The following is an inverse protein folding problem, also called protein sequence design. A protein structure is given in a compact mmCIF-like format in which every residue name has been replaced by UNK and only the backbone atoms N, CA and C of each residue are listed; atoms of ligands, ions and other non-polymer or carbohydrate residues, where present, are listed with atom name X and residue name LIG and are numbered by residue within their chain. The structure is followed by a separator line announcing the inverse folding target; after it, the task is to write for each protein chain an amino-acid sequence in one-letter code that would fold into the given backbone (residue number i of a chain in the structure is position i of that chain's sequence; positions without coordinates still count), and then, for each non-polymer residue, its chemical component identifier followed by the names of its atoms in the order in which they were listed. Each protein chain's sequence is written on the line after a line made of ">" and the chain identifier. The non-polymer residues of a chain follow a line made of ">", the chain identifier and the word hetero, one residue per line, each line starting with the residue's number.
data_IF_986149014319
#
_entry.id   IF_986149014319
#
_cell.length_a   1.000
_cell.length_b   1.000
_cell.length_c   1.000
_cell.angle_alpha   90.00
_cell.angle_beta   90.00
_cell.angle_gamma   90.00
#
_symmetry.space_group_name_H-M   'P 1'
#
loop_
_entity.id
_entity.type
_entity.pdbx_description
1 polymer ?
#
# COMPACT_ATOMS: atom_id res chain seq x y z
N UNK A 1 -5.25 7.26 -24.79
CA UNK A 1 -4.64 7.22 -23.33
C UNK A 1 -4.47 5.65 -23.09
N UNK A 2 -3.65 5.09 -22.53
CA UNK A 2 -3.53 3.69 -21.93
C UNK A 2 -4.37 3.71 -20.81
N UNK A 3 -5.44 2.41 -20.53
CA UNK A 3 -5.75 2.62 -19.08
C UNK A 3 -4.96 2.77 -17.74
N UNK A 4 -5.03 3.74 -16.74
CA UNK A 4 -4.39 3.15 -15.77
C UNK A 4 -4.26 2.66 -14.62
N UNK A 5 -3.62 1.80 -14.48
CA UNK A 5 -3.88 0.53 -13.20
C UNK A 5 -3.86 1.17 -12.14
N UNK A 6 -5.17 0.62 -11.29
CA UNK A 6 -4.93 0.43 -9.75
C UNK A 6 -4.04 0.39 -8.90
N UNK A 7 -3.21 0.73 -7.92
CA UNK A 7 -2.08 0.52 -7.06
C UNK A 7 -1.89 0.18 -5.96
N UNK A 8 -2.03 -0.60 -5.02
CA UNK A 8 -1.17 -0.72 -3.75
C UNK A 8 -0.34 -0.75 -3.16
N UNK A 9 0.32 0.19 -2.57
CA UNK A 9 2.03 0.00 -2.03
C UNK A 9 1.65 -0.11 -0.60
N UNK A 10 2.16 -1.35 -0.22
CA UNK A 10 2.63 -2.19 1.25
C UNK A 10 3.80 -1.54 2.23
N UNK A 11 3.88 -0.74 3.07
CA UNK A 11 5.12 -0.24 3.49
C UNK A 11 5.21 1.46 3.24
N UNK A 12 4.40 1.70 2.56
CA UNK A 12 4.22 3.56 2.00
C UNK A 12 4.69 4.50 2.85
N UNK A 13 4.85 4.18 4.38
CA UNK A 13 5.00 5.36 5.26
C UNK A 13 6.40 5.01 5.62
N UNK A 14 6.93 3.89 4.80
CA UNK A 14 8.63 4.03 4.73
C UNK A 14 9.77 4.89 4.33
N UNK A 15 11.37 4.89 4.72
CA UNK A 15 11.58 5.44 3.61
C UNK A 15 11.99 5.16 2.47
N UNK A 16 11.94 4.55 1.55
CA UNK A 16 11.50 4.38 -0.05
C UNK A 16 9.78 4.46 -0.32
N UNK A 17 8.71 3.94 0.21
CA UNK A 17 7.69 3.99 0.04
C UNK A 17 7.12 5.56 -0.51
N UNK A 18 7.33 6.20 0.57
CA UNK A 18 6.59 7.21 0.68
C UNK A 18 6.35 8.47 -0.35
N UNK A 19 7.89 7.89 -1.26
CA UNK A 19 8.23 8.81 -2.90
C UNK A 19 7.40 7.51 -3.71
N UNK A 20 7.50 6.32 -3.80
CA UNK A 20 6.74 5.29 -4.26
C UNK A 20 5.13 6.12 -4.48
N UNK A 21 4.41 6.10 -3.65
CA UNK A 21 3.36 6.62 -3.42
C UNK A 21 3.03 8.24 -4.22
N UNK A 22 4.24 8.88 -3.28
CA UNK A 22 4.08 10.19 -4.60
C UNK A 22 3.76 10.07 -6.00
N UNK A 23 4.97 9.52 -6.23
CA UNK A 23 5.44 9.73 -8.12
C UNK A 23 3.91 8.65 -8.58
N UNK A 24 3.54 7.43 -7.61
CA UNK A 24 2.29 6.72 -8.35
C UNK A 24 1.23 8.14 -8.59
N UNK A 25 1.01 8.28 -7.23
CA UNK A 25 -0.27 9.73 -7.56
C UNK A 25 0.19 10.85 -8.63
N UNK A 26 1.19 11.26 -8.67
CA UNK A 26 1.81 12.34 -9.75
C UNK A 26 1.74 11.71 -11.52
N UNK A 27 2.08 10.59 -11.44
CA UNK A 27 1.85 9.92 -12.69
C UNK A 27 0.10 9.73 -12.82
N UNK A 28 -0.72 9.66 -12.02
CA UNK A 28 -2.07 9.52 -12.18
C UNK A 28 -2.55 8.32 -12.15
N UNK A 29 -1.94 7.45 -11.17
CA UNK A 29 -2.43 6.22 -11.10
C UNK A 29 -3.48 5.83 -9.93
N UNK A 30 -4.48 5.66 -10.13
CA UNK A 30 -5.59 5.46 -8.46
C UNK A 30 -4.64 4.80 -7.42
N UNK A 31 -3.95 5.50 -6.59
CA UNK A 31 -3.23 5.04 -5.92
C UNK A 31 -3.37 4.47 -4.31
N UNK A 32 -3.24 3.55 -3.96
CA UNK A 32 -4.13 2.90 -2.80
C UNK A 32 -2.79 2.43 -1.55
N UNK A 33 -2.90 3.15 -0.29
CA UNK A 33 -1.74 2.77 0.80
C UNK A 33 -2.11 1.94 1.99
N UNK A 34 -1.90 0.61 2.20
CA UNK A 34 -2.16 -0.09 3.47
C UNK A 34 -1.10 0.50 4.68
N UNK A 35 -2.28 1.16 5.48
CA UNK A 35 -1.84 1.94 6.86
C UNK A 35 -2.32 0.93 7.87
N UNK A 36 -1.14 0.92 8.99
CA UNK A 36 -1.61 -0.05 10.19
C UNK A 36 -2.40 0.78 11.36
N UNK A 37 -3.32 0.18 12.03
CA UNK A 37 -3.84 1.59 12.79
C UNK A 37 -2.44 2.53 13.62
N UNK A 38 -1.28 1.35 14.21
CA UNK A 38 -0.90 2.12 15.00
C UNK A 38 0.32 3.18 14.39
N UNK A 39 -0.11 2.88 13.52
CA UNK A 39 1.00 3.68 12.43
C UNK A 39 0.60 5.63 12.46
N UNK A 40 -0.60 5.72 13.01
CA UNK A 40 -1.41 7.19 13.17
C UNK A 40 -0.88 7.53 14.25
N UNK A 41 -0.20 7.00 15.65
CA UNK A 41 -0.09 7.17 16.95
C UNK A 41 1.60 8.10 16.94
N UNK A 42 2.37 7.86 15.44
CA UNK A 42 3.38 8.20 15.24
C UNK A 42 3.63 9.52 14.96
N UNK A 43 3.89 10.62 15.54
CA UNK A 43 3.71 11.62 14.60
C UNK A 43 4.28 12.28 13.64
N UNK A 44 5.49 11.92 13.52
CA UNK A 44 5.51 11.55 12.13
C UNK A 44 5.10 11.05 10.77
N UNK A 45 4.64 10.24 11.06
CA UNK A 45 3.87 9.11 9.95
C UNK A 45 2.75 9.54 9.85
N UNK A 46 1.77 10.11 10.91
CA UNK A 46 0.43 10.91 11.04
C UNK A 46 0.56 11.74 10.13
N UNK A 47 1.39 12.93 10.25
CA UNK A 47 1.50 14.21 9.25
C UNK A 47 1.75 13.72 7.64
N UNK A 48 2.71 12.60 7.29
CA UNK A 48 2.89 11.99 6.07
C UNK A 48 1.78 11.14 5.61
N UNK A 49 0.59 10.54 6.69
CA UNK A 49 -0.30 10.08 6.10
C UNK A 49 -1.37 11.12 6.00
N UNK A 50 -1.59 12.07 6.39
CA UNK A 50 -2.29 13.13 5.89
C UNK A 50 -1.62 13.58 4.41
N UNK A 51 -0.56 14.08 4.47
CA UNK A 51 0.05 14.33 3.58
C UNK A 51 -0.32 13.62 2.00
N UNK A 52 -0.44 12.55 2.33
CA UNK A 52 -1.44 11.50 1.13
C UNK A 52 -2.27 11.56 0.54
N UNK A 53 -2.97 12.03 2.05
CA UNK A 53 -4.30 12.95 1.35
C UNK A 53 -4.86 13.78 0.18
N UNK A 54 -3.61 14.83 0.16
CA UNK A 54 -3.96 15.91 -0.21
C UNK A 54 -2.96 15.17 -2.03
N UNK A 55 -2.49 14.56 -1.77
CA UNK A 55 -2.45 13.63 -3.11
C UNK A 55 -3.30 13.27 -3.99
N UNK A 56 -4.48 12.98 -3.45
CA UNK A 56 -5.55 12.13 -3.68
C UNK A 56 -5.00 10.73 -3.84
N UNK A 57 -4.03 10.03 -2.81
CA UNK A 57 -4.28 8.75 -2.21
C UNK A 57 -5.30 7.83 -1.49
N UNK A 58 -5.64 7.43 -1.73
CA UNK A 58 -6.88 6.25 -0.80
C UNK A 58 -5.68 5.14 0.09
N UNK A 59 -6.73 5.83 1.59
CA UNK A 59 -5.73 5.09 2.52
C UNK A 59 -6.73 3.38 2.64
N UNK A 60 -5.86 2.68 2.86
CA UNK A 60 -6.69 1.23 3.24
C UNK A 60 -6.20 0.67 5.15
N UNK A 61 -6.77 0.43 5.45
CA UNK A 61 -6.77 0.11 7.26
C UNK A 61 -6.37 -1.37 7.35
N UNK A 62 -5.37 -2.06 7.29
CA UNK A 62 -4.79 -3.19 7.72
C UNK A 62 -3.61 -3.69 8.26
N UNK A 63 -3.28 -4.68 8.08
CA UNK A 63 -1.99 -5.28 8.49
C UNK A 63 -1.43 -6.37 7.63
N UNK A 64 -0.32 -6.47 7.88
CA UNK A 64 0.29 -8.07 7.38
C UNK A 64 0.19 -8.88 7.72
N UNK A 65 0.14 -9.24 8.93
CA UNK A 65 -0.50 -10.12 9.91
C UNK A 65 -1.67 -10.67 9.55
N UNK A 66 -3.09 -9.72 9.33
CA UNK A 66 -4.10 -10.22 9.24
C UNK A 66 -4.29 -10.60 7.77
N UNK A 67 -4.37 -11.63 6.81
CA UNK A 67 -4.15 -12.44 5.97
C UNK A 67 -5.66 -11.59 5.12
N UNK A 68 -6.96 -11.38 5.91
CA UNK A 68 -8.34 -11.18 5.12
C UNK A 68 -8.25 -9.35 5.09
N UNK A 69 -7.77 -8.35 5.97
CA UNK A 69 -7.19 -7.24 5.50
C UNK A 69 -6.49 -7.39 4.18
N UNK A 70 -5.45 -7.78 3.71
CA UNK A 70 -4.92 -8.04 2.97
C UNK A 70 -5.32 -8.41 1.53
N UNK A 71 -5.83 -9.35 1.47
CA UNK A 71 -7.20 -10.03 0.47
C UNK A 71 -8.01 -8.65 0.36
N UNK A 72 -8.95 -8.22 0.92
CA UNK A 72 -10.10 -7.01 0.76
C UNK A 72 -9.04 -5.79 0.23
N UNK A 73 -7.51 -5.81 0.69
CA UNK A 73 -7.07 -4.46 0.23
C UNK A 73 -6.65 -4.89 -1.45
N UNK A 74 -6.61 -5.77 -1.84
CA UNK A 74 -5.86 -6.59 -2.93
C UNK A 74 -6.66 -6.54 -4.05
N UNK A 75 -8.09 -6.98 -3.58
CA UNK A 75 -9.28 -7.40 -4.47
C UNK A 75 -9.41 -5.96 -4.95
N UNK A 76 -8.92 -4.63 -4.51
CA UNK A 76 -9.58 -3.46 -4.97
C UNK A 76 -8.45 -2.88 -6.09
N UNK A 77 -7.87 -3.18 -6.07
CA UNK A 77 -5.80 -3.26 -7.39
C UNK A 77 -5.83 -3.75 -8.41
N UNK A 78 -4.97 -3.56 -9.38
CA UNK A 78 -4.72 -4.12 -10.22
C UNK A 78 -2.97 -4.56 -10.47
N UNK A 79 -2.27 -4.08 -8.90
CA UNK A 79 -1.19 -4.01 -9.05
C UNK A 79 -0.68 -4.01 -7.55
N UNK A 80 0.22 -4.75 -6.94
CA UNK A 80 1.06 -4.55 -5.71
C UNK A 80 2.11 -4.03 -5.87
N UNK A 81 2.80 -3.08 -4.95
CA UNK A 81 4.15 -2.70 -4.83
C UNK A 81 4.45 -2.63 -2.55
N UNK A 82 5.65 -3.85 -3.13
CA UNK A 82 6.24 -3.93 -1.59
C UNK A 82 7.57 -2.78 -1.65
N UNK A 83 7.08 -2.23 -0.17
CA UNK A 83 8.24 -1.46 -0.28
C UNK A 83 8.34 -1.45 1.30
N UNK A 84 8.24 -2.82 2.22
CA UNK A 84 8.74 -2.96 3.42
C UNK A 84 10.11 -3.39 4.10
N UNK A 85 10.32 -2.97 4.85
CA UNK A 85 12.23 -2.58 5.21
C UNK A 85 13.05 -4.30 5.29
N UNK A 86 14.03 -4.21 5.28
CA UNK A 86 14.67 -5.10 4.97
C UNK A 86 14.59 -6.39 6.35
N UNK A 87 13.86 -5.99 7.75
CA UNK A 87 13.95 -6.91 8.71
C UNK A 87 11.93 -8.18 8.11
N UNK A 88 11.66 -7.49 6.78
CA UNK A 88 10.07 -7.76 7.26
C UNK A 88 10.28 -8.30 5.75
N UNK A 89 11.03 -8.82 4.91
CA UNK A 89 11.17 -9.47 3.59
C UNK A 89 11.07 -11.20 3.43
N UNK A 90 10.59 -11.49 4.60
CA UNK A 90 10.50 -13.39 5.26
C UNK A 90 8.64 -12.72 4.92
N UNK A 91 7.84 -11.87 5.65
CA UNK A 91 6.54 -11.79 5.63
C UNK A 91 5.97 -11.22 4.11
N UNK A 92 6.50 -11.19 3.39
CA UNK A 92 6.10 -11.15 1.51
C UNK A 92 5.42 -12.18 1.33
N UNK A 93 5.81 -13.31 1.90
CA UNK A 93 4.89 -14.63 1.76
C UNK A 93 3.71 -14.17 1.82
N UNK A 94 3.43 -13.93 3.19
CA UNK A 94 1.68 -13.56 3.34
C UNK A 94 1.44 -12.26 2.22
N UNK A 95 1.99 -11.38 1.65
CA UNK A 95 1.79 -10.99 0.55
C UNK A 95 0.87 -11.50 -0.36
N UNK A 96 2.56 -12.51 -0.85
CA UNK A 96 1.88 -13.87 -1.71
C UNK A 96 0.83 -14.70 -1.75
N UNK A 97 0.66 -14.99 -0.50
CA UNK A 97 -0.92 -15.28 0.10
C UNK A 97 -1.76 -15.15 -0.36
N UNK A 98 -2.00 -13.70 -0.06
CA UNK A 98 -2.88 -12.92 -0.05
C UNK A 98 -3.01 -12.63 -1.95
N UNK A 99 -2.51 -12.10 -2.33
CA UNK A 99 -2.09 -11.96 -4.02
C UNK A 99 -2.69 -13.14 -4.22
N UNK A 100 -2.50 -14.58 -4.40
CA UNK A 100 -2.81 -15.67 -4.71
C UNK A 100 -4.22 -16.10 -5.06
N UNK A 101 -5.02 -15.59 -3.47
CA UNK A 101 -6.16 -15.88 -3.45
C UNK A 101 -7.21 -14.58 -3.63
N UNK A 102 -6.80 -13.82 -3.81
CA UNK A 102 -7.14 -12.16 -4.50
C UNK A 102 -7.55 -12.65 -5.91
N UNK A 103 -6.96 -13.12 -6.56
CA UNK A 103 -7.22 -13.60 -7.98
C UNK A 103 -6.86 -12.04 -8.99
N UNK A 104 -6.67 -11.55 -8.65
CA UNK A 104 -7.10 -9.96 -9.68
C UNK A 104 -5.66 -9.02 -9.90
N UNK A 105 -4.57 -9.19 -9.03
CA UNK A 105 -3.20 -9.11 -9.61
C UNK A 105 -2.48 -9.61 -11.00
N UNK A 106 -2.29 -8.83 -11.89
CA UNK A 106 -1.43 -8.62 -13.62
C UNK A 106 -0.37 -9.02 -13.32
#
# INVERSE_FOLDING_TARGET
>A
MAAKSKILVIGGTGYIGKFIVKASAETGHPTFVLVRDNTLSHPEKSKLVESFKSFGVTLLYGDLTDHNSLVKAIKQVDVVISALGGQQIDDQVKIIAAIKEAGNIK
#
